data_IF_921468633715
#
_entry.id   IF_921468633715
#
_cell.length_a   1.000
_cell.length_b   1.000
_cell.length_c   1.000
_cell.angle_alpha   90.00
_cell.angle_beta   90.00
_cell.angle_gamma   90.00
#
_symmetry.space_group_name_H-M   'P 1'
#
loop_
_entity.id
_entity.type
_entity.pdbx_description
1 polymer ?
#
# COMPACT_ATOMS: atom_id res chain seq x y z
N UNK A 1 -11.51 27.73 -4.62
CA UNK A 1 -9.86 27.11 -5.41
C UNK A 1 -9.04 26.28 -4.29
N UNK A 2 -8.08 25.17 -4.60
CA UNK A 2 -7.70 25.05 -3.36
C UNK A 2 -6.63 25.75 -2.65
N UNK A 3 -6.88 25.80 -1.83
CA UNK A 3 -6.22 27.09 -0.44
C UNK A 3 -5.38 26.00 0.25
N UNK A 4 -3.55 25.67 0.08
CA UNK A 4 -3.43 24.68 1.01
C UNK A 4 -2.78 25.56 1.88
N UNK A 5 -2.80 26.57 2.30
CA UNK A 5 -2.48 27.29 3.09
C UNK A 5 -3.79 27.25 4.79
N UNK A 6 -5.14 26.58 4.21
CA UNK A 6 -6.15 26.10 4.93
C UNK A 6 -6.19 24.60 5.25
N UNK A 7 -5.09 24.06 4.50
CA UNK A 7 -5.25 22.53 5.10
C UNK A 7 -4.94 22.07 6.22
N UNK A 8 -5.93 21.20 7.08
CA UNK A 8 -5.94 20.74 8.39
C UNK A 8 -6.29 19.09 7.76
N UNK A 9 -5.12 18.06 8.86
CA UNK A 9 -5.37 16.59 8.91
C UNK A 9 -5.43 16.28 10.14
N UNK A 10 -5.83 16.94 11.28
CA UNK A 10 -6.21 17.08 12.61
C UNK A 10 -7.17 15.46 12.86
N UNK A 11 -8.03 15.51 11.97
CA UNK A 11 -8.54 14.40 11.91
C UNK A 11 -8.17 13.16 11.53
N UNK A 12 -7.01 12.88 11.13
CA UNK A 12 -6.69 11.95 10.46
C UNK A 12 -5.27 11.18 11.84
N UNK A 13 -6.13 10.07 12.29
CA UNK A 13 -5.21 9.40 13.05
C UNK A 13 -4.35 8.45 12.32
N UNK A 14 -2.80 8.27 12.40
CA UNK A 14 -1.74 7.52 12.08
C UNK A 14 -1.61 6.15 12.14
N UNK A 15 -2.57 5.69 13.11
CA UNK A 15 -2.59 4.56 13.88
C UNK A 15 -0.86 4.12 14.26
N UNK A 16 -0.37 4.83 14.65
CA UNK A 16 0.83 4.70 15.39
C UNK A 16 1.45 5.70 15.66
N UNK A 17 2.59 5.82 16.92
CA UNK A 17 3.45 6.78 17.50
C UNK A 17 4.04 7.32 16.62
N UNK A 18 4.42 8.83 16.59
CA UNK A 18 5.50 9.50 15.92
C UNK A 18 7.07 8.50 15.65
N UNK A 19 7.33 7.98 17.09
CA UNK A 19 8.74 7.56 17.25
C UNK A 19 8.92 6.38 16.11
N UNK A 20 7.36 5.15 16.26
CA UNK A 20 7.61 4.07 15.32
C UNK A 20 7.31 4.20 14.12
N UNK A 21 7.02 5.35 13.37
CA UNK A 21 6.70 5.84 12.04
C UNK A 21 8.58 7.01 11.64
N UNK A 22 8.84 7.27 12.59
CA UNK A 22 10.44 7.59 12.24
C UNK A 22 11.64 6.58 12.07
N UNK A 23 11.14 5.19 13.15
CA UNK A 23 12.28 4.11 13.14
C UNK A 23 11.82 3.27 11.50
N UNK A 24 10.16 3.50 11.40
CA UNK A 24 9.87 2.95 10.28
C UNK A 24 10.63 3.59 9.12
N UNK A 25 11.11 5.20 8.78
CA UNK A 25 11.30 5.68 7.78
C UNK A 25 13.12 4.98 7.38
N UNK A 26 13.52 5.04 8.80
CA UNK A 26 14.69 4.19 8.68
C UNK A 26 15.18 3.22 8.26
N UNK A 27 14.04 1.79 9.07
CA UNK A 27 14.31 0.55 9.02
C UNK A 27 13.55 0.37 6.72
N UNK A 28 12.96 1.09 6.62
CA UNK A 28 12.32 1.32 5.76
C UNK A 28 13.91 1.33 4.38
N UNK A 29 14.20 2.56 4.81
CA UNK A 29 15.57 3.56 3.90
C UNK A 29 16.60 2.17 3.83
N UNK A 30 17.01 1.23 4.60
CA UNK A 30 17.63 0.97 4.80
C UNK A 30 18.13 -0.82 4.14
N UNK A 31 16.55 -1.15 4.62
CA UNK A 31 16.07 -2.93 4.01
C UNK A 31 15.31 -2.77 2.56
N UNK A 32 14.38 -1.55 1.94
CA UNK A 32 13.80 -1.69 0.75
C UNK A 32 13.95 -0.69 -0.41
N UNK A 33 14.22 0.38 0.25
CA UNK A 33 15.31 1.35 -1.23
C UNK A 33 16.38 1.23 -1.52
N UNK A 34 17.46 -0.05 -0.89
CA UNK A 34 18.99 -0.07 -1.91
C UNK A 34 18.60 -0.35 -3.07
N UNK A 35 19.67 -0.46 -3.93
CA UNK A 35 19.84 -0.88 -5.07
C UNK A 35 20.02 -2.76 -5.10
N UNK A 36 20.71 -3.08 -4.35
CA UNK A 36 21.06 -4.58 -4.17
C UNK A 36 19.92 -5.21 -3.67
N UNK A 37 19.68 -6.52 -4.04
CA UNK A 37 18.55 -7.38 -3.69
C UNK A 37 18.97 -8.06 -1.85
N UNK A 38 18.26 -6.88 -1.05
CA UNK A 38 18.46 -7.85 0.04
C UNK A 38 16.81 -9.02 0.04
N UNK A 39 17.23 -10.22 0.86
CA UNK A 39 16.42 -10.94 0.85
C UNK A 39 14.73 -10.61 1.42
N UNK A 40 13.98 -11.48 0.86
CA UNK A 40 12.69 -11.50 1.05
C UNK A 40 12.40 -11.67 2.16
N UNK A 41 12.74 -12.52 3.25
CA UNK A 41 13.25 -13.02 4.17
C UNK A 41 12.67 -11.72 5.48
N UNK A 42 14.20 -11.00 5.21
CA UNK A 42 14.53 -9.84 6.05
C UNK A 42 13.53 -8.46 6.00
N UNK A 43 13.02 -8.21 4.83
CA UNK A 43 12.22 -7.59 4.38
C UNK A 43 10.40 -8.07 5.19
N UNK A 44 10.59 -9.26 5.34
CA UNK A 44 8.87 -9.36 6.11
C UNK A 44 9.00 -9.46 7.82
N UNK A 45 10.49 -10.14 8.00
CA UNK A 45 10.68 -9.70 9.22
C UNK A 45 10.79 -8.28 10.20
N UNK A 46 11.30 -7.47 9.21
CA UNK A 46 10.72 -6.22 9.45
C UNK A 46 9.46 -5.79 9.56
N UNK A 47 8.60 -6.05 8.39
CA UNK A 47 7.37 -6.03 8.00
C UNK A 47 6.44 -6.33 9.60
N UNK A 48 6.80 -7.61 9.52
CA UNK A 48 6.12 -7.86 10.75
C UNK A 48 6.51 -7.21 12.01
N UNK A 49 7.70 -7.03 12.51
CA UNK A 49 8.50 -6.17 13.58
C UNK A 49 7.45 -4.73 13.78
N UNK A 50 7.10 -4.33 13.02
CA UNK A 50 6.28 -3.27 12.59
C UNK A 50 4.83 -3.04 12.29
N UNK A 51 4.38 -4.21 12.93
CA UNK A 51 2.84 -4.41 12.93
C UNK A 51 1.89 -5.12 11.66
N UNK A 52 2.83 -5.39 10.50
CA UNK A 52 2.02 -6.00 9.50
C UNK A 52 1.95 -7.15 9.45
N UNK A 53 0.87 -8.11 9.32
CA UNK A 53 0.75 -9.43 9.05
C UNK A 53 0.74 -9.53 7.49
N UNK A 54 2.08 -10.80 7.70
CA UNK A 54 2.51 -10.83 6.33
C UNK A 54 2.82 -12.77 6.17
N UNK A 55 1.93 -13.86 5.26
CA UNK A 55 1.90 -14.88 5.27
C UNK A 55 3.57 -15.56 4.95
N UNK A 56 2.74 -16.91 4.42
CA UNK A 56 4.30 -17.69 4.09
C UNK A 56 4.80 -17.16 2.87
N UNK A 57 5.69 -17.38 2.03
CA UNK A 57 6.24 -17.85 0.44
C UNK A 57 6.35 -16.17 0.06
N UNK A 58 6.09 -14.78 0.74
CA UNK A 58 5.99 -13.74 -0.24
C UNK A 58 7.26 -12.95 -0.62
N UNK A 59 7.30 -13.09 -1.94
CA UNK A 59 8.28 -12.31 -2.37
C UNK A 59 8.39 -10.66 -2.44
N UNK A 60 9.35 -10.07 -1.91
CA UNK A 60 9.26 -8.26 -2.01
C UNK A 60 10.35 -7.97 -2.50
N UNK A 61 10.18 -7.48 -3.89
CA UNK A 61 11.31 -6.83 -5.06
C UNK A 61 12.40 -5.97 -4.66
N UNK A 62 12.93 -4.97 -4.91
CA UNK A 62 13.71 -3.92 -4.42
C UNK A 62 13.07 -2.55 -4.30
N UNK A 63 13.12 -1.54 -4.02
CA UNK A 63 12.71 -0.68 -3.84
C UNK A 63 11.18 -0.32 -3.81
N UNK A 64 10.32 -1.50 -3.16
CA UNK A 64 8.63 -1.49 -2.80
C UNK A 64 8.82 -0.30 -1.55
N UNK A 65 7.86 0.34 -1.69
CA UNK A 65 7.39 1.34 -0.72
C UNK A 65 6.24 1.48 -0.12
N UNK A 66 6.35 1.05 1.43
CA UNK A 66 5.23 0.97 2.05
C UNK A 66 4.88 2.12 2.92
N UNK A 67 3.93 2.89 3.12
CA UNK A 67 4.25 4.05 4.34
C UNK A 67 3.95 3.82 5.33
N UNK A 68 2.70 2.89 6.41
CA UNK A 68 2.43 2.68 7.43
C UNK A 68 2.20 1.03 6.91
N UNK A 69 2.89 0.02 7.48
CA UNK A 69 3.38 -1.18 7.54
C UNK A 69 2.18 -1.98 8.78
N UNK A 70 2.09 -1.07 9.60
CA UNK A 70 0.59 -1.58 10.57
C UNK A 70 -0.25 -1.22 9.95
N UNK A 71 -0.17 -0.53 9.02
CA UNK A 71 -2.20 -0.97 7.80
C UNK A 71 -2.04 -1.97 7.28
N UNK A 72 -0.57 -3.18 7.23
CA UNK A 72 -0.84 -3.75 5.65
C UNK A 72 -0.98 -5.31 6.43
N UNK A 73 -2.26 -5.79 5.36
CA UNK A 73 -1.90 -7.79 5.48
C UNK A 73 -1.75 -8.16 4.37
N UNK A 74 -0.77 -9.29 4.03
CA UNK A 74 -0.55 -9.81 3.11
C UNK A 74 -0.79 -11.39 3.58
N UNK A 75 -1.83 -12.35 2.45
CA UNK A 75 -1.66 -13.83 2.57
C UNK A 75 -0.38 -14.34 2.57
N UNK A 76 -0.48 -15.53 2.00
CA UNK A 76 0.19 -16.64 1.73
C UNK A 76 0.63 -16.62 -0.52
N UNK A 77 1.80 -16.96 -0.34
CA UNK A 77 2.33 -17.21 -1.81
C UNK A 77 2.48 -15.55 -2.76
N UNK A 78 2.76 -14.36 -2.22
CA UNK A 78 2.20 -13.07 -2.90
C UNK A 78 3.62 -12.30 -3.25
N UNK A 79 3.65 -12.10 -4.57
CA UNK A 79 4.59 -11.32 -5.57
C UNK A 79 4.58 -9.66 -5.32
N UNK A 80 5.68 -9.02 -5.12
CA UNK A 80 5.12 -7.31 -4.71
C UNK A 80 6.79 -7.15 -6.06
N UNK A 81 6.31 -6.73 -6.74
CA UNK A 81 7.20 -6.52 -7.84
C UNK A 81 8.51 -5.27 -7.55
N UNK A 82 9.08 -4.72 -8.53
CA UNK A 82 10.22 -4.03 -7.96
C UNK A 82 9.40 -2.08 -8.28
N UNK A 83 9.04 -1.69 -6.94
CA UNK A 83 9.23 -0.34 -7.14
C UNK A 83 7.50 -0.08 -6.82
N UNK A 84 6.89 -0.97 -6.38
CA UNK A 84 5.63 -1.25 -5.73
C UNK A 84 5.34 -0.29 -4.55
N UNK A 85 4.33 0.93 -4.95
CA UNK A 85 4.19 1.62 -4.47
C UNK A 85 2.82 1.27 -3.21
N UNK A 86 2.48 1.23 -1.75
CA UNK A 86 1.57 1.25 -1.00
C UNK A 86 1.42 2.28 0.44
N UNK A 87 0.76 2.95 -0.73
CA UNK A 87 0.22 4.16 0.57
C UNK A 87 -0.74 3.68 1.03
N UNK A 88 -0.54 3.43 2.16
CA UNK A 88 -1.14 2.47 3.29
C UNK A 88 -1.58 3.61 4.53
N UNK A 89 -2.47 4.91 4.07
CA UNK A 89 -3.05 5.19 5.09
C UNK A 89 -3.92 5.18 5.68
N UNK A 90 -5.29 4.03 5.26
CA UNK A 90 -6.10 3.15 5.56
C UNK A 90 -5.69 1.53 5.39
N UNK A 91 -6.12 0.78 5.93
CA UNK A 91 -5.75 -0.91 5.89
C UNK A 91 -5.77 -1.11 4.13
N UNK A 92 -4.60 -1.86 3.62
CA UNK A 92 -4.62 -2.30 2.75
C UNK A 92 -4.73 -3.84 2.83
N UNK A 93 -5.55 -4.55 1.79
CA UNK A 93 -5.59 -6.27 2.37
C UNK A 93 -5.06 -6.65 0.89
N UNK A 94 -4.05 -7.85 1.10
CA UNK A 94 -3.96 -8.53 0.25
C UNK A 94 -3.76 -10.07 0.48
N UNK A 95 -4.46 -10.98 -0.37
CA UNK A 95 -5.36 -12.34 -0.15
C UNK A 95 -4.02 -12.93 -0.60
N UNK A 96 -4.24 -14.53 -0.97
CA UNK A 96 -3.53 -15.25 -1.77
C UNK A 96 -3.00 -15.52 -2.80
N UNK A 97 -1.87 -15.96 -3.19
CA UNK A 97 -1.30 -16.17 -4.29
C UNK A 97 -1.51 -14.72 -4.96
N UNK A 98 -1.30 -14.02 -5.27
CA UNK A 98 -1.37 -12.61 -5.28
C UNK A 98 -0.15 -12.30 -5.96
N UNK A 99 -0.32 -11.39 -7.74
CA UNK A 99 0.93 -11.17 -7.88
C UNK A 99 0.98 -9.64 -8.24
N UNK A 100 1.60 -8.55 -7.68
CA UNK A 100 1.83 -7.15 -8.40
C UNK A 100 2.42 -7.04 -8.80
N UNK A 101 2.74 -6.28 -9.96
CA UNK A 101 3.82 -6.06 -10.89
C UNK A 101 4.39 -4.83 -10.61
N UNK A 102 5.91 -4.60 -11.02
CA UNK A 102 6.53 -3.76 -10.83
C UNK A 102 5.96 -2.17 -11.18
N UNK A 103 5.98 -0.88 -10.02
CA UNK A 103 5.43 0.48 -10.10
C UNK A 103 3.95 0.14 -9.98
N UNK A 104 2.96 -0.95 -9.92
CA UNK A 104 1.94 -0.40 -9.52
C UNK A 104 1.74 0.29 -8.19
N UNK A 105 0.75 0.89 -8.13
CA UNK A 105 0.69 1.69 -6.78
C UNK A 105 -1.26 2.18 -6.30
N UNK A 106 -1.09 0.92 -5.03
CA UNK A 106 -1.97 0.94 -4.46
C UNK A 106 -2.11 2.04 -3.10
N UNK A 107 -3.08 2.80 -3.29
CA UNK A 107 -3.18 4.07 -2.88
C UNK A 107 -4.68 4.44 -2.11
N UNK A 108 -4.38 4.14 -0.64
CA UNK A 108 -5.85 4.49 0.13
C UNK A 108 -5.63 6.18 0.24
N UNK A 109 -5.12 6.73 0.29
CA UNK A 109 -5.01 8.63 0.04
C UNK A 109 -5.76 8.77 -1.03
N UNK A 110 -6.33 10.09 -0.92
CA UNK A 110 -7.42 11.18 -1.49
C UNK A 110 -7.16 12.28 -1.02
N UNK A 111 -7.88 13.18 -1.38
CA UNK A 111 -8.11 14.57 -1.44
C UNK A 111 -10.21 14.93 -1.36
N UNK A 112 -10.58 15.33 -0.92
CA UNK A 112 -11.76 16.37 -1.59
C UNK A 112 -11.45 17.56 -2.17
N UNK A 113 -11.31 17.66 -3.47
CA UNK A 113 -11.01 18.40 -4.05
C UNK A 113 -11.89 19.37 -4.07
N UNK A 114 -13.04 19.46 -3.57
CA UNK A 114 -14.09 20.31 -3.77
C UNK A 114 -14.23 21.34 -2.77
N UNK A 115 -13.54 21.05 -1.29
CA UNK A 115 -12.83 21.90 -0.67
C UNK A 115 -11.81 22.52 -0.73
N UNK A 116 -11.67 24.25 -0.09
CA UNK A 116 -10.81 25.04 -0.18
C UNK A 116 -9.86 24.33 0.70
N UNK A 117 -9.76 23.61 1.95
CA UNK A 117 -9.28 22.94 2.55
C UNK A 117 -8.44 21.38 2.24
N UNK A 118 -8.90 21.31 1.23
CA UNK A 118 -8.22 20.37 0.32
C UNK A 118 -8.50 19.17 1.62
N UNK A 119 -9.43 18.81 2.10
CA UNK A 119 -9.32 17.54 3.17
C UNK A 119 -8.58 16.08 2.87
N UNK A 120 -8.29 15.67 3.30
CA UNK A 120 -7.55 13.96 3.63
C UNK A 120 -8.69 13.34 3.26
N UNK A 121 -8.90 12.34 1.97
CA UNK A 121 -9.81 11.28 2.33
C UNK A 121 -8.87 9.75 2.31
N UNK A 122 -9.12 8.88 3.60
CA UNK A 122 -8.57 7.79 3.50
C UNK A 122 -9.18 6.70 3.29
N UNK A 123 -9.27 5.66 2.88
CA UNK A 123 -10.55 4.26 2.84
C UNK A 123 -9.59 3.18 2.19
N UNK A 124 -10.09 1.80 2.50
CA UNK A 124 -9.24 0.64 2.81
C UNK A 124 -8.80 0.08 1.18
N UNK A 125 -8.38 -0.43 1.16
CA UNK A 125 -8.57 -1.40 -0.30
C UNK A 125 -8.24 -2.92 0.13
N UNK A 126 -8.83 -3.90 -1.40
CA UNK A 126 -9.00 -5.45 -0.45
C UNK A 126 -8.50 -5.50 -1.92
N UNK A 127 -7.27 -6.43 -1.43
CA UNK A 127 -7.43 -7.43 -3.36
C UNK A 127 -7.45 -9.15 -2.72
N UNK A 128 -8.30 -9.40 -3.39
CA UNK A 128 -9.21 -10.70 -3.17
C UNK A 128 -7.51 -11.81 -3.77
N UNK A 129 -7.78 -13.20 -3.33
CA UNK A 129 -7.09 -14.46 -4.08
C UNK A 129 -6.90 -14.64 -5.12
N UNK A 130 -5.90 -14.92 -5.98
CA UNK A 130 -5.38 -15.15 -7.07
C UNK A 130 -4.92 -14.13 -8.01
N UNK A 131 -5.18 -12.28 -8.02
CA UNK A 131 -5.36 -11.43 -8.69
C UNK A 131 -4.14 -11.10 -9.14
N UNK A 132 -3.67 -10.53 -10.36
CA UNK A 132 -3.06 -10.00 -10.96
C UNK A 132 -2.92 -8.60 -11.09
N UNK A 133 -2.52 -7.49 -10.50
CA UNK A 133 -1.85 -6.22 -10.88
C UNK A 133 -0.77 -6.23 -11.54
N UNK A 134 -1.19 -5.73 -12.80
CA UNK A 134 -0.19 -5.48 -14.00
C UNK A 134 0.51 -4.72 -13.93
N UNK A 135 1.65 -4.14 -14.06
CA UNK A 135 3.06 -3.58 -13.54
C UNK A 135 1.90 -1.78 -14.06
N UNK A 136 2.46 -0.97 -13.75
CA UNK A 136 2.09 0.68 -13.26
C UNK A 136 0.23 0.65 -13.34
N UNK A 137 0.05 -0.23 -12.84
CA UNK A 137 -1.49 -0.38 -12.64
C UNK A 137 -1.55 0.63 -11.10
N UNK A 138 -3.33 1.26 -11.03
CA UNK A 138 -3.30 1.90 -10.33
C UNK A 138 -4.51 1.71 -9.08
N UNK A 139 -4.55 1.59 -8.05
CA UNK A 139 -5.81 0.85 -7.03
C UNK A 139 -5.81 2.02 -6.28
N UNK A 140 -7.45 2.57 -6.19
CA UNK A 140 -7.63 3.86 -6.07
C UNK A 140 -8.51 3.21 -4.81
N UNK A 141 -8.74 4.52 -3.52
CA UNK A 141 -9.26 4.63 -2.26
C UNK A 141 -10.48 3.48 -2.37
N UNK A 142 -10.60 2.69 -1.58
CA UNK A 142 -11.87 2.13 -1.34
C UNK A 142 -11.95 1.05 -2.49
N UNK A 143 -10.99 0.48 -3.05
CA UNK A 143 -11.09 -0.54 -4.05
C UNK A 143 -11.06 -1.92 -3.86
N UNK A 144 -12.28 -2.70 -4.01
CA UNK A 144 -12.13 -4.04 -4.03
C UNK A 144 -11.79 -4.55 -5.39
N UNK A 145 -10.64 -5.06 -5.49
CA UNK A 145 -10.28 -6.25 -6.85
C UNK A 145 -10.72 -7.71 -6.71
N UNK A 146 -11.74 -8.25 -6.79
CA UNK A 146 -12.83 -9.53 -7.05
C UNK A 146 -11.52 -10.84 -7.13
N UNK A 147 -11.91 -11.88 -6.24
CA UNK A 147 -10.70 -13.05 -6.85
C UNK A 147 -10.22 -13.31 -8.43
N UNK A 148 -9.27 -13.69 -8.45
CA UNK A 148 -9.24 -14.01 -9.64
C UNK A 148 -8.87 -13.50 -11.29
N UNK A 149 -9.22 -11.93 -10.21
CA UNK A 149 -9.33 -10.70 -11.11
C UNK A 149 -7.64 -10.24 -12.03
N UNK A 150 -7.66 -10.29 -13.23
CA UNK A 150 -6.24 -8.99 -13.59
C UNK A 150 -7.04 -7.87 -13.80
N UNK A 151 -5.77 -6.85 -13.16
CA UNK A 151 -5.52 -5.16 -13.15
C UNK A 151 -4.87 -5.25 -14.66
N UNK A 152 -5.48 -4.40 -16.29
CA UNK A 152 -4.17 -4.51 -16.78
C UNK A 152 -3.26 -3.06 -16.51
N UNK A 153 -1.91 -3.81 -17.49
CA UNK A 153 -0.56 -2.56 -17.21
C UNK A 153 -1.18 -1.26 -17.88
N UNK A 154 -1.04 -0.31 -16.33
CA UNK A 154 -1.25 0.84 -16.89
C UNK A 154 -2.75 1.85 -16.20
N UNK A 155 -3.25 0.37 -16.10
CA UNK A 155 -4.93 0.51 -15.74
C UNK A 155 -5.29 1.66 -14.57
N UNK A 156 -6.16 2.11 -14.47
CA UNK A 156 -6.52 2.49 -12.72
C UNK A 156 -7.75 1.86 -12.42
N UNK A 157 -8.13 0.97 -11.68
CA UNK A 157 -9.55 0.50 -10.75
C UNK A 157 -9.61 1.42 -9.70
N UNK A 158 -11.02 1.73 -9.47
CA UNK A 158 -11.63 2.23 -8.37
C UNK A 158 -12.95 1.57 -8.16
N UNK A 159 -13.27 0.45 -7.92
CA UNK A 159 -14.19 0.09 -7.69
C UNK A 159 -14.76 -0.60 -6.16
N UNK A 160 -15.42 0.11 -5.73
CA UNK A 160 -15.69 0.48 -4.68
C UNK A 160 -17.48 -0.45 -4.36
N UNK A 161 -17.70 -1.59 -3.31
CA UNK A 161 -18.78 -2.16 -3.19
C UNK A 161 -20.00 -1.12 -2.65
N UNK A 162 -20.68 -1.33 -4.01
CA UNK A 162 -22.22 -0.46 -4.04
C UNK A 162 -23.28 -1.21 -5.37
N UNK A 163 -23.40 -2.40 -5.46
CA UNK A 163 -24.33 -2.60 -6.67
C UNK A 163 -24.05 -2.63 -8.13
#
# INVERSE_FOLDING_TARGET
MIQLSTFNNDHFSRGAPKWKEVLWWLCRSLCFSPWFPIPSLIKVAVLRLFGAKVGEGVVIRSRVNITFPWNLEIGDHVWLGDEVMILSLDSVKIGNNVCISQRAFLCTGSHDFRKESFDLIAKPISIEDGCWICAQAFIGPGSIVPAETMIKAGERYSRTDNG
#
